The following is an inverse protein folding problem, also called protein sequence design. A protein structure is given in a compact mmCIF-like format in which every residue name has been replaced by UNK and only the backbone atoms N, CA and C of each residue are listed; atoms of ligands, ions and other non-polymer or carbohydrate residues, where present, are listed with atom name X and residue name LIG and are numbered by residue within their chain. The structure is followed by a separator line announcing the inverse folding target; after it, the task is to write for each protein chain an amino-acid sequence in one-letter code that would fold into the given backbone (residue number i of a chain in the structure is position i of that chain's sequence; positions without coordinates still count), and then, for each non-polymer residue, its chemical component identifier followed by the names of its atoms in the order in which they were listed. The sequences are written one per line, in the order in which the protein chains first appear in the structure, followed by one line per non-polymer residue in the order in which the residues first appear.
data_IF_370160863303
#
_entry.id   IF_370160863303
#
_cell.length_a   1.000
_cell.length_b   1.000
_cell.length_c   1.000
_cell.angle_alpha   90.00
_cell.angle_beta   90.00
_cell.angle_gamma   90.00
#
_symmetry.space_group_name_H-M   'P 1'
#
loop_
_entity.id
_entity.type
_entity.pdbx_description
1 polymer ?
#
# COMPACT_ATOMS: atom_id res chain seq x y z
N UNK A 1 -0.53 -20.95 -1.85
CA UNK A 1 0.39 -19.52 -2.09
C UNK A 1 0.23 -18.33 -1.33
N UNK A 2 0.12 -17.66 -0.38
CA UNK A 2 -0.43 -16.19 -0.19
C UNK A 2 -0.21 -15.57 -1.46
N UNK A 3 -1.23 -15.03 -1.61
CA UNK A 3 -1.35 -13.63 -2.59
C UNK A 3 -0.84 -12.41 -2.45
N UNK A 4 -0.15 -11.54 -2.58
CA UNK A 4 0.45 -10.38 -2.11
C UNK A 4 0.03 -9.52 -3.26
N UNK A 5 -0.48 -8.34 -2.54
CA UNK A 5 -0.49 -7.25 -3.50
C UNK A 5 0.59 -6.10 -3.82
N UNK A 6 0.87 -6.12 -5.03
CA UNK A 6 2.23 -5.36 -5.61
C UNK A 6 1.57 -4.19 -5.68
N UNK A 7 2.59 -3.08 -5.08
CA UNK A 7 2.73 -1.83 -5.65
C UNK A 7 4.26 -1.10 -5.98
N UNK A 8 4.19 -0.76 -7.00
CA UNK A 8 5.50 0.03 -7.38
C UNK A 8 5.38 1.86 -8.08
N UNK A 9 6.60 2.30 -8.13
CA UNK A 9 6.16 3.55 -8.58
C UNK A 9 6.02 3.41 -9.80
N UNK A 10 4.82 4.15 -10.03
CA UNK A 10 4.76 3.95 -11.94
C UNK A 10 6.03 5.18 -12.54
N UNK A 11 6.31 6.08 -12.05
CA UNK A 11 6.86 6.93 -12.22
C UNK A 11 8.45 6.42 -12.72
N UNK A 12 8.56 5.18 -12.31
CA UNK A 12 10.12 4.57 -12.63
C UNK A 12 10.03 3.09 -12.75
N UNK A 13 9.11 2.63 -14.42
CA UNK A 13 9.09 1.21 -14.69
C UNK A 13 9.98 0.43 -14.18
N UNK A 14 11.43 0.96 -14.33
CA UNK A 14 12.63 0.07 -13.80
C UNK A 14 12.60 -0.22 -12.40
N UNK A 15 11.90 0.38 -11.56
CA UNK A 15 12.34 0.44 -10.01
C UNK A 15 11.64 -1.04 -9.25
N UNK A 16 12.18 -0.99 -8.14
CA UNK A 16 11.81 -1.79 -7.29
C UNK A 16 9.64 -2.25 -7.27
N UNK A 17 9.66 -3.02 -6.99
CA UNK A 17 7.86 -3.61 -6.69
C UNK A 17 7.84 -4.36 -5.06
N UNK A 18 7.13 -3.56 -4.56
CA UNK A 18 6.65 -3.72 -3.17
C UNK A 18 5.92 -4.89 -2.49
N UNK A 19 5.68 -6.11 -2.29
CA UNK A 19 4.72 -6.86 -1.69
C UNK A 19 4.17 -6.86 -0.80
N UNK A 20 3.02 -6.65 -0.56
CA UNK A 20 2.02 -6.84 1.29
C UNK A 20 1.03 -7.65 1.13
N UNK A 21 1.16 -8.16 2.14
CA UNK A 21 -0.11 -8.98 2.20
C UNK A 21 -1.57 -8.47 2.21
N UNK A 22 -2.08 -9.49 1.78
CA UNK A 22 -3.36 -8.66 1.67
C UNK A 22 -4.32 -7.97 2.21
N UNK A 23 -4.22 -8.58 4.08
CA UNK A 23 -5.11 -8.07 4.68
C UNK A 23 -4.89 -6.78 5.51
N UNK A 24 -3.10 -6.66 5.53
CA UNK A 24 -2.29 -5.20 5.61
C UNK A 24 -2.51 -4.20 4.91
N UNK A 25 -2.88 -4.45 3.51
CA UNK A 25 -2.99 -4.05 2.29
C UNK A 25 -4.34 -2.83 2.69
N UNK A 26 -5.40 -4.04 2.77
CA UNK A 26 -6.81 -3.18 3.07
C UNK A 26 -6.80 -2.49 4.04
N UNK A 27 -6.46 -3.12 5.40
CA UNK A 27 -6.13 -2.03 6.53
C UNK A 27 -5.44 -0.85 5.99
N UNK A 28 -3.99 -0.56 5.47
CA UNK A 28 -4.07 0.97 5.41
C UNK A 28 -4.68 1.48 4.69
N UNK A 29 -5.39 0.84 3.35
CA UNK A 29 -6.39 1.82 2.69
C UNK A 29 -7.41 2.39 3.27
N UNK A 30 -8.00 1.20 4.25
CA UNK A 30 -9.35 2.06 4.82
C UNK A 30 -8.72 2.87 5.61
N UNK A 31 -7.88 2.88 6.70
CA UNK A 31 -7.15 4.00 7.64
C UNK A 31 -6.64 5.17 6.70
N UNK A 32 -6.28 5.63 5.65
CA UNK A 32 -5.90 6.48 4.97
C UNK A 32 -7.78 6.88 3.98
N UNK A 33 -8.62 5.85 3.99
CA UNK A 33 -10.01 6.88 3.65
C UNK A 33 -10.42 7.35 4.48
N UNK A 34 -10.23 6.66 6.08
CA UNK A 34 -10.72 7.78 7.33
C UNK A 34 -9.92 8.64 7.98
N UNK A 35 -8.98 9.13 7.06
CA UNK A 35 -7.91 10.27 7.27
C UNK A 35 -7.34 9.85 8.79
N UNK A 36 -7.25 9.04 9.39
CA UNK A 36 -6.29 8.20 10.55
C UNK A 36 -5.11 7.87 10.35
N UNK A 37 -4.55 7.99 9.08
CA UNK A 37 -3.02 8.01 8.63
C UNK A 37 -2.54 9.46 8.32
N UNK A 38 -3.67 10.49 7.82
CA UNK A 38 -3.28 11.77 7.27
C UNK A 38 -3.24 12.63 9.18
N UNK A 39 -2.43 13.14 9.66
CA UNK A 39 -2.05 13.75 9.91
C UNK A 39 -0.91 14.86 9.28
N UNK A 40 -1.19 16.17 9.75
CA UNK A 40 -0.51 17.05 9.84
C UNK A 40 -0.63 17.92 11.21
N UNK A 41 0.06 17.14 12.74
CA UNK A 41 0.02 18.27 13.42
C UNK A 41 1.13 19.34 13.35
#
# INVERSE_FOLDING_TARGET
MAHAVAVRDSKVPGGPALGFAPGSWSAFVTEVSHGALGHRG
#
